data_IF_779886885344
#
_entry.id   IF_779886885344
#
_cell.length_a   1.000
_cell.length_b   1.000
_cell.length_c   1.000
_cell.angle_alpha   90.00
_cell.angle_beta   90.00
_cell.angle_gamma   90.00
#
_symmetry.space_group_name_H-M   'P 1'
#
loop_
_entity.id
_entity.type
_entity.pdbx_description
1 polymer ?
#
# COMPACT_ATOMS: atom_id res chain seq x y z
N UNK A 1 -13.84 -8.96 16.85
CA UNK A 1 -13.72 -9.12 14.83
C UNK A 1 -14.45 -8.49 14.13
N UNK A 2 -14.33 -6.95 14.36
CA UNK A 2 -14.66 -5.88 13.19
C UNK A 2 -14.74 -6.55 11.56
N UNK A 3 -16.19 -7.30 11.36
CA UNK A 3 -15.47 -7.55 9.76
C UNK A 3 -16.66 -6.25 8.73
N UNK A 4 -15.98 -5.03 8.37
CA UNK A 4 -16.94 -4.40 8.22
C UNK A 4 -15.16 -3.62 7.25
N UNK A 5 -16.13 -2.63 6.13
CA UNK A 5 -15.57 -2.07 4.97
C UNK A 5 -14.87 -0.58 6.41
N UNK A 6 -13.51 -0.96 5.87
CA UNK A 6 -12.48 0.02 6.83
C UNK A 6 -12.92 1.45 6.83
N UNK A 7 -13.63 2.00 5.70
CA UNK A 7 -13.91 3.41 5.36
C UNK A 7 -15.25 3.93 6.15
N UNK A 8 -15.81 3.02 6.49
CA UNK A 8 -17.46 2.68 7.21
C UNK A 8 -16.93 2.65 8.14
N UNK A 9 -16.35 2.01 9.07
CA UNK A 9 -15.09 2.09 10.41
C UNK A 9 -15.00 3.17 10.58
N UNK A 10 -13.98 3.94 9.87
CA UNK A 10 -13.87 5.20 10.34
C UNK A 10 -14.66 6.42 10.00
N UNK A 11 -15.99 6.15 9.64
CA UNK A 11 -16.68 7.16 9.21
C UNK A 11 -17.48 7.10 10.62
N UNK A 12 -17.77 5.85 11.27
CA UNK A 12 -18.45 5.86 12.33
C UNK A 12 -17.61 5.78 13.74
N UNK A 13 -16.23 6.30 13.59
CA UNK A 13 -15.51 5.93 14.70
C UNK A 13 -14.31 7.18 15.06
N UNK A 14 -15.21 8.49 14.26
CA UNK A 14 -14.25 9.72 14.20
C UNK A 14 -13.34 9.91 15.26
N UNK A 15 -13.58 9.79 16.45
CA UNK A 15 -12.92 9.73 17.49
C UNK A 15 -11.81 9.01 17.89
N UNK A 16 -11.03 7.88 17.09
CA UNK A 16 -10.63 6.77 17.40
C UNK A 16 -9.16 7.24 16.62
N UNK A 17 -7.74 7.39 17.35
CA UNK A 17 -6.93 7.28 16.87
C UNK A 17 -6.43 6.36 17.04
N UNK A 18 -5.06 6.14 15.93
CA UNK A 18 -4.20 4.48 16.08
C UNK A 18 -3.05 4.65 16.00
N UNK A 19 -2.16 3.89 16.51
CA UNK A 19 -0.81 4.81 16.80
C UNK A 19 -0.29 3.73 15.50
N UNK A 20 -0.29 2.91 15.02
CA UNK A 20 0.11 1.95 13.96
C UNK A 20 -1.14 1.10 13.13
N UNK A 21 -1.03 1.50 11.66
CA UNK A 21 -2.29 0.94 10.88
C UNK A 21 -0.97 -0.12 10.39
N UNK A 22 -1.41 -1.58 9.97
CA UNK A 22 -0.80 -2.54 9.19
C UNK A 22 -1.65 -2.74 8.37
N UNK A 23 -1.26 -3.29 6.54
CA UNK A 23 -1.62 -3.35 5.61
C UNK A 23 -0.86 -4.12 4.92
N UNK A 24 -1.28 -5.78 5.09
CA UNK A 24 -0.45 -6.60 4.62
C UNK A 24 -1.22 -7.30 3.65
N UNK A 25 -1.05 -7.54 2.26
CA UNK A 25 -1.80 -8.15 1.15
C UNK A 25 -3.07 -7.59 1.12
N UNK A 26 -3.04 -5.85 0.68
CA UNK A 26 -4.32 -4.57 0.87
C UNK A 26 -4.14 -4.00 -0.27
N UNK A 27 -3.16 -3.26 -0.82
CA UNK A 27 -3.28 -2.03 -1.25
C UNK A 27 -3.17 -2.82 -2.63
N UNK A 28 -3.12 -3.82 -3.37
CA UNK A 28 -3.01 -4.94 -4.77
C UNK A 28 -4.33 -4.38 -4.96
N UNK A 29 -5.30 -4.95 -4.10
CA UNK A 29 -6.92 -5.03 -4.18
C UNK A 29 -7.63 -3.68 -4.21
N UNK A 30 -6.88 -2.56 -3.95
CA UNK A 30 -7.88 -1.45 -4.21
C UNK A 30 -7.48 -0.82 -5.26
N UNK A 31 -8.75 -0.25 -5.97
CA UNK A 31 -8.48 0.35 -7.49
C UNK A 31 -8.32 2.34 -6.99
N UNK A 32 -7.67 2.41 -5.73
CA UNK A 32 -7.20 3.77 -5.63
C UNK A 32 -6.56 3.92 -4.18
N UNK A 33 -5.23 3.29 -4.08
CA UNK A 33 -4.29 2.97 -3.13
C UNK A 33 -3.70 4.43 -2.81
N UNK A 34 -3.91 5.12 -3.26
CA UNK A 34 -3.39 6.68 -2.75
C UNK A 34 -4.69 7.25 -1.88
N UNK A 35 -5.89 7.30 -2.64
CA UNK A 35 -6.99 7.92 -1.90
C UNK A 35 -6.81 7.25 -0.31
N UNK A 36 -7.55 5.78 -0.39
CA UNK A 36 -7.53 5.27 0.90
C UNK A 36 -6.30 5.22 1.51
N UNK A 37 -4.83 5.61 1.19
CA UNK A 37 -3.90 5.67 2.44
C UNK A 37 -3.71 7.18 2.81
N UNK A 38 -4.40 7.93 1.95
CA UNK A 38 -4.34 9.69 2.27
C UNK A 38 -5.39 9.72 3.58
N UNK A 39 -6.89 8.89 3.37
CA UNK A 39 -7.84 8.86 4.69
C UNK A 39 -7.04 7.80 5.56
N UNK A 40 -6.36 7.11 5.18
CA UNK A 40 -5.69 6.58 6.89
C UNK A 40 -4.60 7.59 7.44
N UNK A 41 -3.82 8.08 6.56
CA UNK A 41 -2.89 9.18 7.28
C UNK A 41 -3.56 10.31 8.15
N UNK A 42 -4.72 10.33 8.32
CA UNK A 42 -5.87 11.08 9.36
C UNK A 42 -5.92 10.61 10.42
N UNK A 43 -5.58 9.05 10.93
CA UNK A 43 -6.11 8.60 11.73
C UNK A 43 -5.21 7.42 12.37
N UNK A 44 -4.29 7.86 11.88
CA UNK A 44 -2.54 6.93 12.40
C UNK A 44 -1.36 7.84 11.97
N UNK A 45 -0.67 7.29 12.65
CA UNK A 45 1.03 8.55 12.44
C UNK A 45 1.99 7.05 12.02
N UNK A 46 1.64 5.71 12.64
CA UNK A 46 2.45 5.20 11.59
C UNK A 46 2.14 3.84 11.01
N UNK A 47 2.52 3.51 9.26
CA UNK A 47 2.10 2.42 8.78
C UNK A 47 2.96 1.45 8.56
N UNK A 48 2.87 0.21 8.65
CA UNK A 48 3.20 -0.62 8.25
C UNK A 48 2.52 -1.46 7.10
N UNK A 49 3.20 -1.30 5.78
CA UNK A 49 2.63 -1.69 4.36
C UNK A 49 3.41 -3.10 3.83
N UNK A 50 2.41 -3.88 3.17
CA UNK A 50 3.52 -5.03 2.66
C UNK A 50 2.24 -5.69 1.79
N UNK A 51 3.18 -5.54 0.43
CA UNK A 51 2.63 -6.30 -0.66
C UNK A 51 3.49 -7.18 -1.77
N UNK A 52 2.91 -7.89 -2.40
CA UNK A 52 3.54 -8.19 -3.59
C UNK A 52 5.01 -7.90 -4.21
N UNK A 53 6.05 -8.49 -4.48
CA UNK A 53 7.30 -7.90 -5.37
C UNK A 53 7.24 -8.28 -6.57
N UNK A 54 6.36 -7.62 -7.38
CA UNK A 54 6.47 -7.52 -9.00
C UNK A 54 8.31 -7.89 -9.90
N UNK A 55 9.05 -7.15 -8.92
CA UNK A 55 10.49 -7.09 -9.32
C UNK A 55 10.80 -8.51 -9.01
N UNK A 56 11.03 -9.42 -8.03
CA UNK A 56 11.35 -10.44 -7.68
C UNK A 56 11.68 -11.38 -8.24
N UNK A 57 11.13 -11.45 -9.33
CA UNK A 57 11.42 -12.59 -10.33
C UNK A 57 11.88 -11.86 -11.88
N UNK A 58 12.89 -12.34 -12.61
CA UNK A 58 13.54 -11.74 -13.71
C UNK A 58 12.21 -12.61 -14.84
N UNK A 59 11.87 -13.44 -14.29
CA UNK A 59 10.31 -14.17 -15.30
C UNK A 59 8.91 -13.15 -15.85
N UNK A 60 8.94 -12.06 -14.27
CA UNK A 60 7.79 -11.35 -14.89
C UNK A 60 8.24 -9.93 -15.76
N UNK A 61 9.66 -9.73 -15.41
CA UNK A 61 10.28 -8.62 -16.34
C UNK A 61 10.37 -9.41 -17.87
N UNK A 62 10.67 -10.96 -18.43
CA UNK A 62 10.34 -11.41 -19.58
C UNK A 62 8.81 -11.01 -19.90
N UNK A 63 8.20 -11.50 -18.86
CA UNK A 63 6.43 -11.65 -19.30
C UNK A 63 5.90 -10.30 -19.81
N UNK A 64 6.49 -9.29 -19.32
CA UNK A 64 6.08 -7.55 -19.31
C UNK A 64 6.78 -7.38 -20.68
N UNK A 65 7.96 -8.09 -20.83
CA UNK A 65 8.66 -7.50 -22.38
C UNK A 65 7.94 -8.16 -23.53
N UNK A 66 7.41 -9.52 -23.54
CA UNK A 66 6.29 -10.16 -24.51
C UNK A 66 4.88 -9.91 -24.37
N UNK A 67 3.96 -8.92 -23.92
CA UNK A 67 2.79 -8.08 -23.77
C UNK A 67 2.27 -9.62 -23.91
N UNK A 68 2.59 -10.26 -22.88
CA UNK A 68 1.60 -11.46 -22.95
C UNK A 68 0.88 -10.98 -21.25
N UNK A 69 -0.77 -11.34 -21.93
CA UNK A 69 -1.45 -10.79 -20.77
C UNK A 69 -0.69 -11.26 -19.10
N UNK A 70 -0.50 -10.35 -17.97
CA UNK A 70 -0.54 -11.20 -16.82
C UNK A 70 -1.61 -11.56 -15.76
N UNK A 71 -2.17 -12.55 -16.98
CA UNK A 71 -3.12 -12.99 -15.99
C UNK A 71 -2.70 -14.01 -15.16
N UNK A 72 -2.63 -13.76 -14.16
CA UNK A 72 -2.56 -14.71 -12.95
C UNK A 72 -4.19 -14.74 -12.39
N UNK A 73 -4.97 -15.64 -12.88
CA UNK A 73 -5.68 -16.17 -11.92
C UNK A 73 -6.09 -15.64 -10.85
N UNK A 74 -6.80 -14.38 -10.57
CA UNK A 74 -8.18 -14.34 -10.08
C UNK A 74 -8.55 -12.75 -10.08
N UNK A 75 -9.88 -12.58 -10.32
CA UNK A 75 -10.51 -11.11 -10.58
C UNK A 75 -10.17 -10.10 -9.90
N UNK A 76 -9.82 -10.28 -8.78
CA UNK A 76 -9.02 -9.16 -7.64
C UNK A 76 -7.66 -8.94 -7.73
N UNK A 77 -7.15 -9.45 -8.58
CA UNK A 77 -5.61 -8.19 -8.59
C UNK A 77 -5.47 -7.27 -9.20
N UNK A 78 -6.02 -6.17 -8.93
CA UNK A 78 -6.35 -4.36 -9.81
C UNK A 78 -4.69 -4.25 -10.04
N UNK A 79 -3.63 -4.32 -9.33
CA UNK A 79 -2.15 -3.59 -9.99
C UNK A 79 -1.00 -4.48 -8.86
N UNK A 80 -0.07 -4.99 -9.85
CA UNK A 80 1.16 -4.74 -9.37
C UNK A 80 1.91 -4.03 -9.09
N UNK A 81 2.06 -3.67 -8.14
CA UNK A 81 3.07 -2.72 -8.01
C UNK A 81 4.73 -2.93 -8.05
N UNK A 82 5.25 -2.00 -9.19
CA UNK A 82 6.91 -2.11 -9.32
C UNK A 82 7.05 -0.72 -7.73
N UNK A 83 8.65 -1.22 -7.17
CA UNK A 83 8.67 -0.56 -6.30
C UNK A 83 9.17 0.58 -6.09
N UNK A 84 9.21 1.68 -7.44
CA UNK A 84 9.17 3.23 -7.41
C UNK A 84 7.81 3.73 -7.60
N UNK A 85 6.91 3.64 -8.35
CA UNK A 85 5.45 3.51 -8.17
C UNK A 85 4.54 3.56 -6.71
N UNK A 86 5.32 2.03 -6.22
CA UNK A 86 4.55 2.23 -4.81
C UNK A 86 5.36 3.17 -3.87
N UNK A 87 6.65 3.44 -3.84
CA UNK A 87 6.89 4.31 -3.64
C UNK A 87 6.69 5.56 -3.22
N UNK A 88 6.55 6.15 -4.24
CA UNK A 88 5.82 7.28 -5.39
C UNK A 88 4.29 7.48 -4.50
N UNK A 89 3.22 6.31 -4.74
CA UNK A 89 2.15 6.35 -3.97
C UNK A 89 1.95 6.91 -2.63
N UNK A 90 3.07 5.84 -2.08
CA UNK A 90 3.03 6.28 -0.12
C UNK A 90 4.09 7.57 -0.20
N UNK A 91 4.22 8.30 -0.91
CA UNK A 91 4.74 9.87 -0.82
C UNK A 91 3.74 10.68 -0.86
N UNK A 92 2.68 10.50 -2.29
CA UNK A 92 2.13 11.01 -2.31
C UNK A 92 0.68 11.29 -1.69
N UNK A 93 0.24 9.95 -0.72
CA UNK A 93 -0.51 9.89 0.03
C UNK A 93 -0.17 10.79 1.66
N UNK A 94 1.06 11.76 1.82
CA UNK A 94 1.59 11.83 2.73
C UNK A 94 2.41 11.47 3.65
N UNK A 95 3.11 10.21 3.62
CA UNK A 95 3.61 9.21 4.48
C UNK A 95 5.25 9.63 3.97
N UNK A 96 6.19 9.51 5.13
CA UNK A 96 7.28 9.53 4.81
C UNK A 96 7.81 8.01 4.97
N UNK A 97 8.78 7.19 4.31
CA UNK A 97 9.31 6.00 4.30
C UNK A 97 10.29 6.39 4.92
N UNK A 98 9.79 5.32 5.97
CA UNK A 98 11.55 5.30 7.19
C UNK A 98 12.44 4.29 7.10
N UNK A 99 11.67 3.27 6.91
CA UNK A 99 12.55 2.11 6.30
C UNK A 99 11.90 1.14 5.10
N UNK A 100 12.51 0.35 4.14
CA UNK A 100 11.90 -0.45 3.23
C UNK A 100 12.92 -1.92 3.06
N UNK A 101 12.37 -3.22 3.29
CA UNK A 101 12.67 -3.93 2.53
C UNK A 101 12.32 -4.88 1.26
N UNK A 102 12.72 -5.65 0.77
CA UNK A 102 12.56 -6.14 -0.44
C UNK A 102 13.18 -7.53 -0.54
N UNK A 103 12.39 -8.58 0.16
CA UNK A 103 12.81 -10.39 0.80
C UNK A 103 11.72 -11.04 0.30
N UNK A 104 12.00 -12.24 -0.06
CA UNK A 104 10.89 -13.38 -0.33
C UNK A 104 9.93 -12.55 -1.22
N UNK A 105 10.01 -12.15 -2.12
CA UNK A 105 9.07 -12.00 -2.90
C UNK A 105 8.08 -11.03 -2.90
N UNK A 106 8.22 -9.99 -1.46
CA UNK A 106 7.42 -9.14 -1.07
C UNK A 106 8.04 -7.77 -0.83
N UNK A 107 7.69 -6.34 -0.92
CA UNK A 107 7.82 -5.28 -0.46
C UNK A 107 7.55 -5.15 0.95
N UNK A 108 8.23 -4.23 1.83
CA UNK A 108 8.00 -4.35 3.19
C UNK A 108 8.51 -2.37 3.20
N UNK A 109 7.37 -2.23 3.79
CA UNK A 109 7.58 -0.29 4.01
C UNK A 109 7.12 -0.16 5.44
N UNK A 110 8.13 0.43 6.35
CA UNK A 110 7.65 1.23 7.67
C UNK A 110 7.63 2.38 7.68
N UNK A 111 6.51 2.96 7.46
CA UNK A 111 6.02 4.62 7.12
C UNK A 111 5.53 5.43 8.48
N UNK A 112 5.66 6.96 8.34
CA UNK A 112 5.46 7.53 9.49
C UNK A 112 4.92 8.83 8.49
N UNK A 113 3.53 9.27 9.48
CA UNK A 113 2.78 10.72 8.95
C UNK A 113 3.94 11.59 8.67
N UNK A 114 4.03 12.11 7.17
CA UNK A 114 4.88 13.10 7.06
C UNK A 114 4.38 14.34 7.64
N UNK A 115 5.43 14.99 8.47
CA UNK A 115 4.88 15.95 9.34
C UNK A 115 4.37 17.05 8.14
N UNK A 116 3.43 17.65 8.29
CA UNK A 116 3.30 19.27 7.53
C UNK A 116 4.35 20.10 7.97
N UNK A 117 5.35 20.28 7.02
CA UNK A 117 6.96 21.57 7.51
C UNK A 117 5.26 22.85 7.28
N UNK A 118 5.60 23.59 8.32
CA UNK A 118 4.31 25.03 8.39
C UNK A 118 4.64 25.65 6.92
N UNK A 119 4.17 25.79 6.48
CA UNK A 119 4.28 26.95 5.42
C UNK A 119 2.65 27.28 5.49
#
# INVERSE_FOLDING_TARGET
>A
LICDDVLNFLRTSADQSFDVVVLSHVLEHLDNPQAFLSTLSQISKYFYIEVPDFESSHLNLYRSMIKTDLNYTDNDHVSEFDRRELADIIKQAGLAIEICEFSFGVMRYWCRKANDSCC
#
